data_IF_891770944923
#
_entry.id   IF_891770944923
#
_cell.length_a   1.000
_cell.length_b   1.000
_cell.length_c   1.000
_cell.angle_alpha   90.00
_cell.angle_beta   90.00
_cell.angle_gamma   90.00
#
_symmetry.space_group_name_H-M   'P 1'
#
loop_
_entity.id
_entity.type
_entity.pdbx_description
1 polymer ?
#
# COMPACT_ATOMS: atom_id res chain seq x y z
N UNK A 1 -82.64 10.28 22.02
CA UNK A 1 -82.14 10.83 20.68
C UNK A 1 -80.66 9.91 20.53
N UNK A 2 -80.35 8.61 20.18
CA UNK A 2 -79.49 7.83 19.94
C UNK A 2 -78.74 8.31 18.87
N UNK A 3 -77.31 8.39 18.74
CA UNK A 3 -76.92 8.68 17.34
C UNK A 3 -75.72 7.22 17.61
N UNK A 4 -75.88 6.93 16.32
CA UNK A 4 -75.18 5.47 15.64
C UNK A 4 -73.90 5.61 15.48
N UNK A 5 -72.98 4.66 16.26
CA UNK A 5 -71.73 4.44 16.52
C UNK A 5 -71.70 3.49 14.67
N UNK A 6 -71.01 4.43 13.93
CA UNK A 6 -70.33 3.94 12.33
C UNK A 6 -69.08 4.35 11.94
N UNK A 7 -68.32 4.88 12.46
CA UNK A 7 -66.90 5.38 12.43
C UNK A 7 -65.88 4.87 12.67
N UNK A 8 -66.24 3.52 13.77
CA UNK A 8 -65.14 2.90 14.00
C UNK A 8 -64.08 1.93 12.43
N UNK A 9 -64.65 2.35 11.40
CA UNK A 9 -64.30 0.85 10.30
C UNK A 9 -63.51 1.38 9.56
N UNK A 10 -63.11 2.54 9.25
CA UNK A 10 -62.64 3.47 8.27
C UNK A 10 -61.15 3.47 8.54
N UNK A 11 -60.49 3.22 9.76
CA UNK A 11 -58.93 3.47 10.19
C UNK A 11 -58.11 2.15 9.88
N UNK A 12 -58.47 1.14 9.30
CA UNK A 12 -57.78 -0.08 9.18
C UNK A 12 -57.17 -0.42 7.87
N UNK A 13 -57.11 0.21 7.09
CA UNK A 13 -56.93 0.17 5.74
C UNK A 13 -55.85 0.84 5.49
N UNK A 14 -54.99 1.83 5.95
CA UNK A 14 -53.89 2.53 5.80
C UNK A 14 -52.45 2.58 6.02
N UNK A 15 -52.27 1.38 6.78
CA UNK A 15 -50.81 0.87 7.19
C UNK A 15 -50.38 -0.35 6.63
N UNK A 16 -49.88 -0.93 5.08
CA UNK A 16 -49.56 -1.56 4.81
C UNK A 16 -48.13 -0.85 5.13
N UNK A 17 -47.17 -1.29 5.26
CA UNK A 17 -46.29 -0.75 4.99
C UNK A 17 -45.22 -1.38 3.58
N UNK A 18 -45.37 -0.72 2.77
CA UNK A 18 -44.41 0.00 1.70
C UNK A 18 -43.20 -1.21 1.79
N UNK A 19 -43.25 -2.20 1.21
CA UNK A 19 -41.97 -2.87 1.27
C UNK A 19 -40.85 -2.60 1.30
N UNK A 20 -40.39 -2.15 2.15
CA UNK A 20 -38.18 -1.72 2.08
C UNK A 20 -38.04 -2.90 0.84
N UNK A 21 -37.89 -2.04 -0.44
CA UNK A 21 -36.93 -2.93 -1.38
C UNK A 21 -35.62 -2.64 -0.88
N UNK A 22 -35.29 -4.12 -0.11
CA UNK A 22 -34.27 -4.10 0.07
C UNK A 22 -33.28 -3.93 -1.53
N UNK A 23 -32.60 -2.17 -1.22
CA UNK A 23 -31.80 -2.38 -2.10
C UNK A 23 -30.80 -3.41 -1.99
N UNK A 24 -30.59 -4.18 -2.85
CA UNK A 24 -29.17 -5.36 -3.32
C UNK A 24 -28.62 -4.22 -3.69
N UNK A 25 -27.72 -4.15 -2.93
CA UNK A 25 -26.22 -3.14 -3.05
C UNK A 25 -25.37 -4.41 -3.98
N UNK A 26 -25.56 -3.46 -5.35
CA UNK A 26 -24.93 -4.52 -6.14
C UNK A 26 -23.04 -4.69 -5.96
N UNK A 27 -22.89 -5.98 -5.26
CA UNK A 27 -21.46 -5.97 -5.00
C UNK A 27 -20.48 -5.23 -5.37
N UNK A 28 -19.79 -4.35 -4.71
CA UNK A 28 -18.98 -3.32 -4.94
C UNK A 28 -17.87 -4.08 -5.94
N UNK A 29 -17.60 -4.00 -7.12
CA UNK A 29 -17.01 -4.64 -7.78
C UNK A 29 -15.48 -4.07 -7.34
N UNK A 30 -14.82 -4.77 -6.96
CA UNK A 30 -13.49 -4.44 -5.73
C UNK A 30 -12.52 -3.76 -7.01
N UNK A 31 -12.58 -2.56 -6.65
CA UNK A 31 -11.86 -1.66 -7.88
C UNK A 31 -10.62 -2.35 -8.42
N UNK A 32 -10.36 -2.54 -8.95
CA UNK A 32 -9.02 -3.69 -9.84
C UNK A 32 -7.95 -2.48 -10.01
N UNK A 33 -6.93 -2.38 -9.86
CA UNK A 33 -5.49 -1.78 -10.20
C UNK A 33 -5.58 -1.95 -11.36
N UNK A 34 -5.82 -1.02 -12.14
CA UNK A 34 -5.34 -0.54 -14.08
C UNK A 34 -4.03 -1.39 -14.58
N UNK A 35 -3.80 -1.47 -15.70
CA UNK A 35 -2.37 -2.31 -15.58
C UNK A 35 -1.39 -0.91 -16.18
N UNK A 36 -1.92 -0.18 -16.70
CA UNK A 36 -0.95 1.48 -16.89
C UNK A 36 -0.59 2.24 -15.53
N UNK A 37 -1.57 1.83 -14.28
CA UNK A 37 -1.24 2.29 -12.94
C UNK A 37 -0.16 1.03 -12.51
N UNK A 38 0.05 0.22 -12.58
CA UNK A 38 1.56 -0.75 -12.52
C UNK A 38 2.94 -0.06 -13.08
N UNK A 39 2.76 -0.09 -14.60
CA UNK A 39 3.29 0.48 -15.24
C UNK A 39 4.16 1.79 -14.60
N UNK A 40 3.20 2.47 -14.60
CA UNK A 40 3.77 4.01 -14.00
C UNK A 40 4.38 3.88 -12.76
N UNK A 41 3.27 2.87 -11.62
CA UNK A 41 4.50 2.70 -10.64
C UNK A 41 5.53 2.14 -10.38
N UNK A 42 5.97 0.99 -11.38
CA UNK A 42 7.17 0.85 -12.09
C UNK A 42 7.79 1.31 -12.80
N UNK A 43 7.37 2.37 -13.27
CA UNK A 43 8.33 3.43 -14.01
C UNK A 43 9.27 4.26 -12.91
N UNK A 44 8.74 4.41 -12.43
CA UNK A 44 9.06 5.96 -10.48
C UNK A 44 10.62 5.61 -10.21
N UNK A 45 10.48 4.10 -9.75
CA UNK A 45 11.80 3.65 -9.40
C UNK A 45 13.62 3.75 -10.74
N UNK A 46 12.34 2.86 -11.73
CA UNK A 46 13.37 3.02 -12.92
C UNK A 46 13.96 4.81 -13.34
N UNK A 47 13.22 5.18 -13.35
CA UNK A 47 13.20 6.63 -13.86
C UNK A 47 14.43 7.41 -13.08
N UNK A 48 13.67 7.39 -11.66
CA UNK A 48 15.03 7.90 -10.62
C UNK A 48 16.43 7.54 -10.86
N UNK A 49 16.15 5.79 -10.80
CA UNK A 49 17.71 5.18 -10.72
C UNK A 49 18.47 5.14 -11.83
N UNK A 50 17.62 5.49 -13.09
CA UNK A 50 18.14 5.71 -14.15
C UNK A 50 18.63 7.05 -14.63
N UNK A 51 18.18 7.78 -13.80
CA UNK A 51 18.77 9.49 -13.92
C UNK A 51 19.72 9.57 -13.61
N UNK A 52 19.47 9.37 -12.13
CA UNK A 52 20.64 9.31 -11.20
C UNK A 52 22.19 8.74 -11.72
N UNK A 53 21.90 7.68 -12.02
CA UNK A 53 23.31 6.97 -12.89
C UNK A 53 23.48 7.22 -13.87
N UNK A 54 22.67 7.77 -15.35
CA UNK A 54 22.62 8.43 -16.26
C UNK A 54 23.71 9.61 -16.11
N UNK A 55 22.88 10.71 -15.24
CA UNK A 55 23.49 12.11 -15.06
C UNK A 55 24.61 12.29 -14.18
N UNK A 56 25.11 11.18 -13.44
CA UNK A 56 26.49 10.54 -12.34
C UNK A 56 27.25 10.64 -13.48
N UNK A 57 27.34 9.64 -14.61
CA UNK A 57 28.09 9.27 -15.57
C UNK A 57 28.47 10.27 -16.28
N UNK A 58 27.53 11.65 -16.34
CA UNK A 58 28.49 12.89 -16.83
C UNK A 58 28.52 13.56 -16.39
N UNK A 59 28.86 13.50 -14.85
CA UNK A 59 29.44 14.38 -14.08
C UNK A 59 31.21 14.53 -13.93
N UNK A 60 31.50 15.21 -13.92
CA UNK A 60 33.26 15.64 -13.83
C UNK A 60 34.19 14.16 -12.68
N UNK A 61 35.35 14.15 -13.18
CA UNK A 61 36.13 12.90 -12.13
C UNK A 61 35.89 13.41 -10.71
N UNK A 62 35.68 14.57 -10.03
CA UNK A 62 35.43 15.07 -8.50
C UNK A 62 34.63 14.82 -7.90
N UNK A 63 33.56 14.80 -9.12
CA UNK A 63 32.22 14.21 -8.26
C UNK A 63 32.25 12.60 -7.60
N UNK A 64 31.56 12.98 -6.66
CA UNK A 64 31.24 11.57 -5.63
C UNK A 64 30.08 11.55 -5.18
N UNK A 65 29.47 10.45 -5.26
CA UNK A 65 28.37 9.81 -5.68
C UNK A 65 27.51 9.55 -4.02
N UNK A 66 28.69 9.34 -3.54
CA UNK A 66 28.51 8.73 -1.98
C UNK A 66 28.42 10.14 -0.63
N UNK A 67 28.90 11.18 -1.57
CA UNK A 67 28.66 12.74 -0.70
C UNK A 67 28.14 13.54 -1.35
N UNK A 68 27.51 13.56 -2.46
CA UNK A 68 27.03 14.27 -3.50
C UNK A 68 25.65 14.08 -3.50
N UNK A 69 24.90 14.96 -3.48
CA UNK A 69 22.94 14.51 -3.23
C UNK A 69 22.83 14.75 -5.21
N UNK A 70 21.79 13.71 -5.15
CA UNK A 70 20.99 13.55 -6.39
C UNK A 70 20.59 15.30 -6.83
N UNK A 71 20.21 16.14 -5.95
CA UNK A 71 19.74 17.30 -6.15
C UNK A 71 20.92 18.31 -7.21
N UNK A 72 21.88 18.40 -6.67
CA UNK A 72 23.40 18.81 -7.08
C UNK A 72 23.49 18.51 -8.62
N UNK A 73 22.83 17.42 -9.08
CA UNK A 73 22.92 16.95 -10.94
C UNK A 73 21.85 17.52 -11.58
N UNK A 74 21.06 17.86 -10.86
CA UNK A 74 19.83 19.07 -11.57
C UNK A 74 20.18 20.33 -11.39
N UNK A 75 20.89 21.00 -10.45
CA UNK A 75 21.10 21.93 -10.04
C UNK A 75 22.05 22.94 -11.31
N UNK A 76 22.25 23.83 -11.02
CA UNK A 76 23.25 24.87 -12.03
C UNK A 76 24.78 24.62 -11.78
N UNK A 77 25.05 23.96 -10.88
CA UNK A 77 26.38 23.36 -10.92
C UNK A 77 26.83 22.07 -11.69
N UNK A 78 25.65 21.10 -12.27
CA UNK A 78 25.30 19.66 -12.43
C UNK A 78 25.81 20.23 -14.25
N UNK A 79 26.57 19.22 -14.43
CA UNK A 79 26.95 18.82 -15.84
C UNK A 79 25.57 17.84 -16.64
N UNK A 80 25.29 18.88 -17.72
CA UNK A 80 23.73 18.63 -18.38
C UNK A 80 22.78 17.91 -17.53
N UNK A 81 22.56 19.27 -16.46
CA UNK A 81 21.36 19.02 -15.31
C UNK A 81 19.83 18.39 -16.04
N UNK A 82 19.98 18.55 -17.39
CA UNK A 82 18.73 17.96 -17.76
C UNK A 82 18.68 17.00 -18.39
N UNK A 83 19.29 15.70 -17.66
CA UNK A 83 19.06 14.84 -17.44
C UNK A 83 18.50 14.05 -16.32
N UNK A 84 18.81 14.65 -15.30
CA UNK A 84 18.07 15.01 -13.53
C UNK A 84 17.08 15.15 -13.54
N UNK A 85 16.86 16.71 -14.47
CA UNK A 85 15.97 17.51 -14.22
C UNK A 85 14.81 16.86 -14.90
N UNK A 86 14.79 16.21 -16.07
CA UNK A 86 14.09 15.28 -17.00
C UNK A 86 13.66 13.87 -15.77
N UNK A 87 14.07 13.43 -15.45
CA UNK A 87 14.17 12.30 -14.53
C UNK A 87 13.02 12.06 -13.53
N UNK A 88 13.73 13.42 -13.14
CA UNK A 88 12.40 13.93 -11.62
C UNK A 88 10.99 14.56 -12.04
N UNK A 89 10.97 15.40 -13.51
CA UNK A 89 9.54 16.03 -14.10
C UNK A 89 9.14 14.20 -14.52
N UNK A 90 9.18 13.29 -14.96
CA UNK A 90 8.89 11.89 -15.17
C UNK A 90 8.44 11.33 -14.08
N UNK A 91 9.29 11.10 -12.70
CA UNK A 91 8.87 10.52 -11.54
C UNK A 91 7.66 11.34 -11.07
N UNK A 92 7.80 12.87 -11.21
CA UNK A 92 6.50 13.01 -10.60
C UNK A 92 5.38 12.90 -11.58
N UNK A 93 5.31 12.73 -12.76
CA UNK A 93 4.59 12.61 -13.45
C UNK A 93 3.67 11.53 -13.29
N UNK A 94 4.59 10.01 -12.96
CA UNK A 94 4.37 8.86 -12.63
C UNK A 94 3.65 8.74 -11.25
N UNK A 95 3.52 9.38 -10.73
CA UNK A 95 3.53 9.54 -9.07
C UNK A 95 1.82 9.86 -9.40
N UNK A 96 1.36 11.23 -10.18
CA UNK A 96 0.53 11.84 -10.67
C UNK A 96 -0.30 10.72 -11.53
N UNK A 97 0.11 9.71 -12.29
CA UNK A 97 -0.73 8.90 -12.77
C UNK A 97 -1.13 7.51 -12.15
N UNK A 98 -0.07 7.25 -11.48
CA UNK A 98 -0.34 6.30 -10.22
C UNK A 98 -1.46 6.66 -9.07
N UNK A 99 -1.74 7.58 -8.63
CA UNK A 99 -2.28 7.66 -7.48
C UNK A 99 -3.82 7.95 -8.41
N UNK A 100 -3.84 7.94 -9.94
CA UNK A 100 -5.48 8.17 -10.11
C UNK A 100 -5.69 6.76 -10.77
N UNK A 101 -4.77 5.80 -11.09
CA UNK A 101 -5.21 4.65 -11.11
C UNK A 101 -5.20 3.82 -9.83
N UNK A 102 -4.38 3.97 -8.31
CA UNK A 102 -5.21 3.14 -7.05
C UNK A 102 -5.99 3.80 -6.63
N UNK A 103 -7.42 3.61 -6.98
CA UNK A 103 -8.83 3.98 -6.60
C UNK A 103 -9.06 2.66 -5.36
N UNK A 104 -8.39 1.66 -5.48
CA UNK A 104 -8.08 0.34 -4.43
C UNK A 104 -8.03 1.25 -3.05
N UNK A 105 -6.80 1.72 -3.00
CA UNK A 105 -6.52 2.80 -1.84
C UNK A 105 -7.23 3.22 -1.30
N UNK A 106 -7.73 4.22 0.08
CA UNK A 106 -7.67 5.16 0.65
C UNK A 106 -7.67 6.51 0.04
N UNK A 107 -8.68 7.52 -0.12
CA UNK A 107 -8.32 8.94 -0.88
C UNK A 107 -7.09 9.44 -0.26
N UNK A 108 -6.89 9.98 1.15
CA UNK A 108 -5.69 10.33 1.70
C UNK A 108 -4.29 9.41 1.15
N UNK A 109 -4.32 8.54 1.12
CA UNK A 109 -3.43 8.24 0.50
C UNK A 109 -2.60 8.39 -0.85
N UNK A 110 -3.86 8.83 -1.50
CA UNK A 110 -4.16 8.90 -2.87
C UNK A 110 -3.39 10.40 -3.07
N UNK A 111 -3.98 10.97 -2.26
CA UNK A 111 -3.67 12.92 -2.44
C UNK A 111 -2.49 12.61 -1.54
N UNK A 112 -1.75 12.39 -0.83
CA UNK A 112 -0.24 12.06 -0.71
C UNK A 112 0.49 11.93 -1.79
N UNK A 113 0.19 10.92 -2.50
CA UNK A 113 1.05 10.11 -3.68
C UNK A 113 1.13 11.59 -4.60
N UNK A 114 -0.07 12.06 -5.10
CA UNK A 114 -0.10 13.33 -5.94
C UNK A 114 0.64 14.31 -5.46
N UNK A 115 0.67 14.75 -3.85
CA UNK A 115 1.52 15.56 -3.04
C UNK A 115 3.21 15.43 -3.38
N UNK A 116 3.66 14.03 -3.14
CA UNK A 116 4.60 13.68 -3.91
C UNK A 116 5.27 13.56 -5.14
N UNK A 117 4.23 13.37 -6.00
CA UNK A 117 4.17 13.98 -7.28
C UNK A 117 4.74 15.52 -7.71
N UNK A 118 3.41 15.87 -7.22
CA UNK A 118 3.64 17.27 -7.16
C UNK A 118 5.21 18.02 -6.63
N UNK A 119 5.64 17.51 -5.58
CA UNK A 119 7.05 18.01 -5.11
C UNK A 119 8.09 17.73 -5.93
N UNK A 120 8.46 16.11 -6.54
CA UNK A 120 9.39 16.24 -7.56
C UNK A 120 9.03 16.49 -8.87
N UNK A 121 8.10 17.07 -9.43
CA UNK A 121 7.81 18.37 -10.04
C UNK A 121 8.54 20.12 -9.51
N UNK A 122 8.02 20.24 -8.59
CA UNK A 122 8.85 21.49 -8.06
C UNK A 122 10.23 21.19 -6.97
N UNK A 123 10.96 20.07 -7.41
CA UNK A 123 12.52 20.24 -7.29
C UNK A 123 12.85 20.11 -8.50
N UNK A 124 12.04 19.92 -9.49
CA UNK A 124 12.85 20.09 -11.21
C UNK A 124 12.99 21.09 -11.53
N UNK A 125 11.80 22.18 -10.92
CA UNK A 125 11.30 23.84 -11.73
C UNK A 125 12.22 24.32 -10.50
N UNK A 126 12.95 23.69 -9.44
CA UNK A 126 13.95 24.64 -8.53
C UNK A 126 15.12 24.36 -8.14
N UNK A 127 15.72 24.42 -9.72
CA UNK A 127 17.37 23.83 -9.74
C UNK A 127 18.16 24.82 -7.83
N UNK A 128 19.20 23.51 -7.71
CA UNK A 128 20.38 24.25 -6.94
C UNK A 128 20.58 25.30 -7.29
N UNK A 129 21.34 26.56 -6.30
CA UNK A 129 22.55 27.31 -7.26
C UNK A 129 23.95 26.76 -7.20
N UNK A 130 24.86 27.30 -7.86
CA UNK A 130 26.27 26.26 -7.95
C UNK A 130 26.78 26.40 -6.50
N UNK A 131 26.43 27.02 -5.35
CA UNK A 131 26.68 26.69 -3.90
C UNK A 131 25.80 27.30 -3.07
N UNK A 132 25.15 26.18 -2.64
CA UNK A 132 23.95 26.06 -0.79
C UNK A 132 22.80 25.62 -1.98
N UNK A 133 21.57 25.95 -1.43
CA UNK A 133 20.44 25.47 -1.89
C UNK A 133 19.82 26.64 -1.31
N UNK A 134 18.33 27.17 -2.06
CA UNK A 134 17.53 28.15 -1.93
C UNK A 134 16.27 27.68 -0.90
N UNK A 135 15.37 28.35 -0.80
CA UNK A 135 14.67 27.65 0.43
C UNK A 135 13.68 27.14 -0.30
N UNK A 136 13.33 27.57 -1.63
CA UNK A 136 12.36 27.07 -2.40
C UNK A 136 12.63 25.38 -2.52
N UNK A 137 13.85 24.94 -3.05
CA UNK A 137 14.14 23.72 -2.99
C UNK A 137 14.21 22.95 -1.93
N UNK A 138 14.60 23.54 -0.73
CA UNK A 138 14.62 22.95 0.47
C UNK A 138 13.18 22.37 1.02
N UNK A 139 12.45 23.71 0.63
CA UNK A 139 10.74 23.19 1.15
C UNK A 139 10.41 22.13 0.16
N UNK A 140 10.39 21.84 -0.82
CA UNK A 140 10.20 21.08 -2.37
C UNK A 140 10.80 19.94 -1.87
N UNK A 141 12.05 19.51 -1.58
CA UNK A 141 12.66 17.94 -1.12
C UNK A 141 12.09 17.82 0.62
N UNK A 142 12.41 18.64 1.35
CA UNK A 142 11.59 18.26 2.62
C UNK A 142 10.24 18.07 2.49
N UNK A 143 9.40 18.52 2.21
CA UNK A 143 7.66 18.48 2.09
C UNK A 143 7.35 16.78 1.06
N UNK A 144 8.50 16.79 0.12
CA UNK A 144 8.61 15.13 -0.89
C UNK A 144 8.84 14.15 0.11
N UNK A 145 10.08 14.31 0.83
CA UNK A 145 10.55 13.17 2.00
C UNK A 145 9.68 12.79 3.45
N UNK A 146 9.13 14.36 3.28
CA UNK A 146 8.32 13.47 4.60
C UNK A 146 6.66 12.73 3.51
N UNK A 147 6.46 13.50 3.07
CA UNK A 147 4.89 12.99 2.83
C UNK A 147 5.07 11.47 2.10
N UNK A 148 6.35 11.02 1.49
CA UNK A 148 6.65 9.85 0.81
C UNK A 148 6.77 8.99 1.92
N UNK A 149 7.65 9.45 2.99
CA UNK A 149 7.81 8.63 3.96
C UNK A 149 6.50 8.57 5.13
N UNK A 150 5.52 8.88 5.08
CA UNK A 150 4.17 8.72 5.56
C UNK A 150 3.27 8.08 4.85
N UNK A 151 3.45 8.07 4.06
CA UNK A 151 2.36 7.47 2.81
C UNK A 151 1.62 6.30 2.70
N UNK A 152 2.62 5.38 3.35
CA UNK A 152 2.36 3.87 3.88
C UNK A 152 0.97 3.67 4.79
N UNK A 153 1.33 4.32 5.90
CA UNK A 153 0.53 4.48 7.03
C UNK A 153 -0.89 4.88 6.45
N UNK A 154 -0.85 5.50 5.73
CA UNK A 154 -2.45 5.99 5.47
C UNK A 154 -3.32 5.01 3.70
N UNK A 155 -2.09 3.99 3.48
CA UNK A 155 -2.73 3.20 2.53
C UNK A 155 -3.60 2.40 3.17
N UNK A 156 -3.42 1.80 4.33
CA UNK A 156 -4.32 0.47 5.28
C UNK A 156 -5.72 1.10 5.38
N UNK A 157 -6.22 -0.09 4.67
CA UNK A 157 -7.82 -0.01 5.34
C UNK A 157 -8.38 -0.77 6.24
N UNK A 158 -9.07 -0.41 7.22
CA UNK A 158 -9.61 -1.11 8.55
C UNK A 158 -10.68 -2.07 7.94
N UNK A 159 -10.95 -3.18 8.30
CA UNK A 159 -11.84 -4.28 7.95
C UNK A 159 -12.25 -4.69 6.48
N UNK A 160 -11.04 -4.69 5.83
CA UNK A 160 -11.75 -5.36 4.65
C UNK A 160 -10.13 -6.76 4.83
N UNK A 161 -10.29 -7.76 4.25
CA UNK A 161 -9.32 -8.87 4.11
C UNK A 161 -8.10 -7.98 3.02
N UNK A 162 -6.96 -7.48 3.40
CA UNK A 162 -6.09 -7.16 2.64
C UNK A 162 -4.62 -7.87 2.98
N UNK A 163 -4.23 -7.59 1.93
CA UNK A 163 -2.90 -8.12 1.75
C UNK A 163 -1.86 -8.12 3.17
N UNK A 164 -1.26 -8.70 3.45
CA UNK A 164 -0.06 -8.61 4.96
C UNK A 164 0.63 -6.90 5.10
N UNK A 165 0.81 -6.53 3.97
CA UNK A 165 1.78 -5.76 3.43
C UNK A 165 0.72 -4.15 3.34
N UNK A 166 -0.38 -4.63 3.67
CA UNK A 166 -1.69 -3.44 3.85
C UNK A 166 -2.24 -3.52 5.26
N UNK A 167 -1.95 -4.23 5.43
CA UNK A 167 -2.99 -4.68 6.64
C UNK A 167 -2.07 -3.30 8.13
N UNK A 168 -2.50 -2.76 9.15
CA UNK A 168 -2.44 -1.57 9.94
C UNK A 168 -0.64 -1.93 10.28
N UNK A 169 -0.57 -3.58 11.11
CA UNK A 169 0.63 -3.74 10.94
C UNK A 169 2.04 -3.79 10.03
N UNK A 170 1.93 -4.41 9.36
CA UNK A 170 2.84 -3.83 7.70
C UNK A 170 2.62 -2.44 7.44
N UNK A 171 1.81 -2.11 7.24
CA UNK A 171 1.68 -0.46 6.78
C UNK A 171 2.55 0.64 7.92
N UNK A 172 2.29 0.10 9.29
CA UNK A 172 3.05 0.89 10.00
C UNK A 172 4.71 0.01 10.02
N UNK A 173 5.00 -1.09 9.86
CA UNK A 173 6.57 -1.73 10.12
C UNK A 173 7.04 -0.44 8.57
N UNK A 174 6.70 -0.44 7.80
CA UNK A 174 7.40 -0.07 6.67
C UNK A 174 7.52 1.66 6.94
N UNK A 175 6.06 2.27 7.43
CA UNK A 175 6.13 3.78 7.62
C UNK A 175 7.52 3.79 8.45
N UNK A 176 7.81 3.06 9.52
CA UNK A 176 8.70 2.96 10.46
C UNK A 176 10.11 3.45 10.08
N UNK A 177 10.05 1.97 8.57
CA UNK A 177 11.62 1.87 7.94
C UNK A 177 11.52 2.88 7.39
N UNK A 178 10.67 3.50 6.60
CA UNK A 178 10.91 4.78 6.00
C UNK A 178 11.24 5.81 6.92
N UNK A 179 10.62 6.26 8.05
CA UNK A 179 10.94 7.23 9.05
C UNK A 179 12.40 7.36 9.55
N UNK A 180 12.73 5.75 9.67
CA UNK A 180 14.56 5.80 9.79
C UNK A 180 15.08 6.23 8.67
N UNK A 181 14.84 5.54 7.48
CA UNK A 181 15.66 6.30 6.13
C UNK A 181 15.86 7.85 6.18
N UNK A 182 14.61 8.33 6.37
CA UNK A 182 14.70 9.55 6.44
C UNK A 182 15.48 10.56 7.48
N UNK A 183 15.56 9.63 9.05
CA UNK A 183 16.06 10.17 10.18
C UNK A 183 17.54 9.86 9.32
N UNK A 184 18.16 8.99 9.08
CA UNK A 184 19.33 8.73 8.51
C UNK A 184 19.51 9.52 7.56
N UNK A 185 19.05 9.99 6.73
CA UNK A 185 19.39 11.12 5.71
C UNK A 185 19.13 12.21 6.11
N UNK A 186 18.17 13.27 7.20
CA UNK A 186 18.80 14.17 7.88
C UNK A 186 19.80 14.13 9.13
N UNK A 187 20.06 13.53 9.47
CA UNK A 187 21.58 13.00 10.22
C UNK A 187 22.74 13.72 8.82
N UNK A 188 22.90 12.86 8.10
CA UNK A 188 24.00 13.11 7.05
C UNK A 188 23.85 14.43 6.55
N UNK A 189 22.69 15.30 6.51
CA UNK A 189 22.68 16.89 6.05
C UNK A 189 23.24 17.50 7.57
N UNK A 190 23.66 16.61 8.67
CA UNK A 190 24.41 17.80 9.52
C UNK A 190 25.60 17.71 9.57
N UNK A 191 26.61 17.75 8.31
CA UNK A 191 27.82 17.04 8.26
C UNK A 191 28.36 15.58 8.29
N UNK A 192 27.20 14.79 7.20
CA UNK A 192 27.89 13.44 7.34
C UNK A 192 28.47 13.32 6.08
N UNK A 193 29.31 12.01 6.04
CA UNK A 193 30.32 11.97 4.97
C UNK A 193 29.32 11.35 4.08
N UNK A 194 28.17 10.49 4.07
CA UNK A 194 27.31 9.86 3.28
C UNK A 194 25.98 10.29 2.83
N UNK A 195 25.98 11.28 2.62
CA UNK A 195 24.78 12.17 2.10
C UNK A 195 23.97 11.81 0.75
N UNK A 196 25.23 11.74 -0.51
CA UNK A 196 24.51 11.13 -1.05
C UNK A 196 23.83 9.56 -1.34
N UNK A 197 24.48 9.36 -0.80
CA UNK A 197 24.27 7.53 -0.72
C UNK A 197 22.63 7.64 0.36
N UNK A 198 22.78 8.65 1.12
CA UNK A 198 21.85 8.15 2.22
C UNK A 198 20.48 8.73 1.23
N UNK A 199 20.83 9.80 0.41
CA UNK A 199 19.59 10.24 -0.32
C UNK A 199 19.11 9.17 -1.65
N UNK A 200 19.97 8.70 -2.36
CA UNK A 200 19.91 7.43 -3.00
C UNK A 200 19.45 6.75 -2.59
N UNK A 201 19.30 5.73 -1.37
CA UNK A 201 18.88 4.63 -0.72
C UNK A 201 18.06 4.98 0.00
N UNK A 202 17.66 6.53 0.13
CA UNK A 202 16.07 6.38 1.25
C UNK A 202 14.97 6.91 -0.15
N UNK A 203 15.03 7.58 -1.23
CA UNK A 203 14.42 7.89 -2.57
C UNK A 203 14.28 6.39 -3.31
N UNK A 204 15.22 5.81 -3.54
CA UNK A 204 14.88 4.56 -4.48
C UNK A 204 13.91 3.51 -3.38
N UNK A 205 14.37 3.61 -2.34
CA UNK A 205 13.13 2.58 -1.48
C UNK A 205 12.07 2.95 -1.40
N UNK A 206 11.46 4.56 -1.00
CA UNK A 206 10.16 4.68 -0.45
C UNK A 206 9.42 5.15 -1.62
N UNK A 207 10.30 5.31 -3.31
CA UNK A 207 9.61 5.45 -4.65
C UNK A 207 9.54 4.18 -4.95
N UNK A 208 10.25 3.24 -4.48
CA UNK A 208 9.85 1.64 -5.15
C UNK A 208 8.50 1.22 -4.46
N UNK A 209 7.94 2.14 -3.31
CA UNK A 209 6.97 1.41 -2.73
C UNK A 209 5.37 1.49 -3.22
N UNK A 210 5.07 2.34 -3.94
CA UNK A 210 3.82 2.64 -5.28
C UNK A 210 3.65 1.20 -5.70
N UNK A 211 4.72 0.92 -6.40
CA UNK A 211 5.07 -0.20 -7.28
C UNK A 211 4.34 -1.57 -6.41
N UNK A 212 5.22 -1.72 -5.15
CA UNK A 212 4.95 -3.21 -4.81
C UNK A 212 3.07 -3.00 -4.00
N UNK A 213 2.87 -2.02 -3.66
CA UNK A 213 1.31 -1.94 -3.36
C UNK A 213 0.35 -2.18 -4.46
N UNK A 214 0.87 -1.47 -5.86
CA UNK A 214 -0.21 -1.66 -7.12
C UNK A 214 -0.04 -3.37 -7.82
N UNK A 215 1.26 -4.27 -7.44
CA UNK A 215 1.19 -5.29 -7.69
C UNK A 215 0.59 -5.81 -6.72
N UNK A 216 0.51 -5.92 -5.63
CA UNK A 216 -0.44 -6.77 -4.54
C UNK A 216 -1.84 -6.67 -4.75
N UNK A 217 -1.74 -5.22 -4.62
CA UNK A 217 -3.26 -5.03 -4.73
C UNK A 217 -3.66 -5.88 -6.58
N UNK A 218 -3.04 -5.66 -7.22
CA UNK A 218 -3.62 -6.43 -8.49
C UNK A 218 -3.38 -7.93 -7.99
N UNK A 219 -2.46 -8.37 -8.04
CA UNK A 219 -2.60 -9.92 -7.64
C UNK A 219 -3.93 -10.48 -6.79
N UNK A 220 -4.14 -9.70 -5.63
CA UNK A 220 -4.93 -10.12 -4.47
C UNK A 220 -6.61 -10.08 -5.74
N UNK A 221 -6.67 -9.09 -6.12
CA UNK A 221 -7.62 -8.58 -6.97
C UNK A 221 -7.94 -9.96 -7.63
N UNK A 222 -6.76 -10.43 -8.23
CA UNK A 222 -6.99 -11.75 -9.51
C UNK A 222 -7.17 -13.15 -8.54
N UNK A 223 -6.39 -13.00 -7.67
CA UNK A 223 -7.01 -14.55 -6.96
C UNK A 223 -8.07 -14.44 -6.30
N UNK A 224 -9.10 -13.51 -5.93
CA UNK A 224 -10.08 -13.55 -5.58
C UNK A 224 -11.79 -13.59 -6.67
N UNK A 225 -11.11 -13.54 -8.35
CA UNK A 225 -12.00 -13.67 -9.02
C UNK A 225 -11.37 -15.25 -9.74
N UNK A 226 -11.18 -16.71 -8.69
CA UNK A 226 -11.62 -17.57 -9.04
C UNK A 226 -12.94 -17.64 -9.99
N UNK A 227 -12.85 -18.32 -10.89
CA UNK A 227 -13.63 -18.59 -12.17
C UNK A 227 -15.12 -19.73 -11.06
N UNK A 228 -16.48 -19.65 -10.91
CA UNK A 228 -17.50 -20.33 -10.59
C UNK A 228 -16.95 -20.82 -11.86
N UNK A 229 -16.90 -22.45 -11.70
CA UNK A 229 -16.79 -22.67 -13.07
C UNK A 229 -18.35 -23.00 -12.99
N UNK A 230 -18.62 -23.20 -14.53
CA UNK A 230 -19.83 -23.01 -15.04
C UNK A 230 -20.84 -24.34 -14.87
N UNK A 231 -21.35 -24.18 -13.63
CA UNK A 231 -22.45 -25.84 -13.73
C UNK A 231 -21.73 -26.52 -12.46
N UNK A 232 -21.21 -25.89 -11.64
CA UNK A 232 -21.27 -26.43 -10.52
C UNK A 232 -22.65 -26.02 -9.11
N UNK A 233 -23.30 -26.57 -9.09
CA UNK A 233 -24.50 -26.21 -8.15
C UNK A 233 -24.10 -25.74 -6.81
N UNK A 234 -24.81 -24.58 -6.20
CA UNK A 234 -24.69 -23.81 -4.91
C UNK A 234 -24.41 -24.70 -3.50
N UNK A 235 -24.91 -25.84 -3.63
CA UNK A 235 -25.38 -26.97 -2.55
C UNK A 235 -24.07 -28.30 -2.68
N UNK A 236 -23.37 -28.40 -4.26
CA UNK A 236 -21.83 -29.31 -3.66
C UNK A 236 -20.53 -28.73 -3.51
N UNK A 237 -20.94 -27.05 -3.18
CA UNK A 237 -19.75 -26.20 -2.35
C UNK A 237 -19.92 -26.15 -0.91
N UNK A 238 -21.10 -26.16 -0.45
CA UNK A 238 -21.71 -25.95 1.14
C UNK A 238 -21.33 -27.75 1.49
N UNK A 239 -21.76 -28.57 0.77
CA UNK A 239 -21.53 -30.05 1.02
C UNK A 239 -20.09 -30.61 1.25
N UNK A 240 -19.42 -29.76 0.33
CA UNK A 240 -17.48 -29.96 0.29
C UNK A 240 -17.45 -29.22 1.63
N UNK A 241 -17.56 -28.02 2.10
CA UNK A 241 -17.25 -27.66 2.87
C UNK A 241 -17.47 -27.83 4.57
N UNK A 242 -18.64 -28.78 4.55
CA UNK A 242 -19.18 -29.27 5.66
C UNK A 242 -18.25 -30.89 5.98
N UNK A 243 -18.06 -31.56 4.54
CA UNK A 243 -17.22 -32.67 4.75
C UNK A 243 -16.04 -32.60 5.21
N UNK A 244 -15.06 -31.06 5.00
CA UNK A 244 -13.94 -31.04 5.42
C UNK A 244 -13.54 -30.49 6.72
N UNK A 245 -14.64 -29.93 7.16
CA UNK A 245 -14.87 -29.68 8.54
C UNK A 245 -15.24 -30.29 9.73
N UNK A 246 -15.52 -31.27 8.86
CA UNK A 246 -16.21 -33.15 9.77
C UNK A 246 -15.01 -33.66 9.39
N UNK A 247 -14.41 -34.11 8.58
CA UNK A 247 -12.79 -34.61 8.43
C UNK A 247 -12.17 -33.96 9.45
N UNK A 248 -11.67 -32.25 9.09
CA UNK A 248 -10.71 -31.87 10.44
C UNK A 248 -11.14 -32.18 11.69
N UNK A 249 -12.57 -31.77 12.64
CA UNK A 249 -12.70 -32.05 13.45
C UNK A 249 -12.60 -33.40 13.58
N UNK A 250 -12.61 -34.90 13.69
CA UNK A 250 -12.43 -36.06 13.28
C UNK A 250 -10.99 -36.51 13.28
N UNK A 251 -10.26 -35.69 13.09
CA UNK A 251 -8.55 -35.77 13.14
C UNK A 251 -8.09 -34.89 14.31
N UNK A 252 -8.83 -33.99 14.46
CA UNK A 252 -8.27 -33.83 15.98
C UNK A 252 -8.63 -34.38 17.17
N UNK A 253 -10.16 -35.22 17.23
CA UNK A 253 -10.47 -35.83 17.90
C UNK A 253 -9.58 -36.95 17.95
N UNK A 254 -9.10 -37.50 17.30
CA UNK A 254 -8.26 -38.91 16.88
C UNK A 254 -7.10 -39.29 17.69
N UNK A 255 -6.31 -36.97 17.43
CA UNK A 255 -4.99 -36.90 17.89
C UNK A 255 -5.05 -36.62 19.32
N UNK A 256 -6.20 -35.85 19.86
CA UNK A 256 -6.20 -35.69 21.34
C UNK A 256 -6.61 -37.38 21.54
N UNK A 257 -7.29 -38.41 21.65
CA UNK A 257 -7.36 -39.80 22.49
C UNK A 257 -6.11 -40.61 21.96
N UNK A 258 -5.33 -40.36 20.78
CA UNK A 258 -4.20 -40.49 21.09
C UNK A 258 -2.81 -40.36 22.38
N UNK A 259 -3.16 -39.06 22.34
CA UNK A 259 -2.10 -38.48 23.07
C UNK A 259 -2.22 -38.62 24.79
N UNK A 260 -3.53 -38.89 25.15
CA UNK A 260 -4.26 -39.41 26.63
C UNK A 260 -3.98 -40.31 26.48
N UNK A 261 -3.78 -41.49 25.44
CA UNK A 261 -3.45 -43.05 25.71
C UNK A 261 -2.30 -42.88 26.35
N UNK A 262 -1.37 -42.28 25.72
CA UNK A 262 0.11 -42.47 25.43
C UNK A 262 0.41 -41.56 27.02
N UNK A 263 -0.53 -40.89 27.00
CA UNK A 263 0.57 -40.18 28.94
C UNK A 263 -0.45 -41.11 30.13
N UNK A 264 -1.64 -41.83 29.40
CA UNK A 264 -1.94 -42.71 30.80
C UNK A 264 -0.94 -44.37 30.71
N UNK A 265 -0.34 -44.12 29.71
CA UNK A 265 0.76 -45.42 29.51
C UNK A 265 1.79 -45.43 30.39
N UNK A 266 2.62 -43.85 30.40
CA UNK A 266 3.68 -42.93 30.52
C UNK A 266 3.67 -43.35 32.45
N UNK A 267 2.11 -43.34 32.58
CA UNK A 267 1.79 -43.03 33.99
C UNK A 267 1.73 -44.66 34.80
N UNK A 268 1.28 -45.53 34.19
CA UNK A 268 1.26 -46.84 34.36
C UNK A 268 2.84 -47.38 34.55
N UNK A 269 3.58 -47.26 33.54
CA UNK A 269 5.08 -47.50 33.67
C UNK A 269 6.08 -47.04 34.99
N UNK A 270 5.57 -46.45 35.37
CA UNK A 270 6.05 -45.35 36.85
C UNK A 270 6.12 -46.18 37.90
N UNK A 271 4.59 -47.17 38.49
CA UNK A 271 3.82 -47.60 39.40
C UNK A 271 4.59 -49.08 39.82
N UNK A 272 5.28 -49.51 38.62
CA UNK A 272 5.73 -50.79 38.43
C UNK A 272 7.43 -50.94 38.93
N UNK A 273 7.69 -49.76 39.06
CA UNK A 273 8.74 -49.93 38.89
C UNK A 273 9.85 -49.04 40.80
N UNK A 274 8.95 -49.12 41.86
CA UNK A 274 9.14 -48.34 43.09
C UNK A 274 8.58 -49.83 44.25
#
# INVERSE_FOLDING_TARGET
MAFPDNLRSLGELHSRPLGSRARTAAPSRGRTVPPWAIVSAGLTPILLTGGWLAAGALQPASYNPIRETVSVMAGHAGTDRWVMTGALLLVGGCHLVTAAGLGAIRVPARVLLILAGLSSIGIATSPEPIVGSTPQHLAWTSFGAVIIAVWPAFAARPGSPQPLILSRRGSAVVTAVFLALLCWLVIETQGGSDLGMAERLTSSVQTSWPFVVAVVLWRHAAGTRRPELPGEPPEASHAQAMTVEAMTAEAMTTEATATEATATGLLRGQCDLA
#
